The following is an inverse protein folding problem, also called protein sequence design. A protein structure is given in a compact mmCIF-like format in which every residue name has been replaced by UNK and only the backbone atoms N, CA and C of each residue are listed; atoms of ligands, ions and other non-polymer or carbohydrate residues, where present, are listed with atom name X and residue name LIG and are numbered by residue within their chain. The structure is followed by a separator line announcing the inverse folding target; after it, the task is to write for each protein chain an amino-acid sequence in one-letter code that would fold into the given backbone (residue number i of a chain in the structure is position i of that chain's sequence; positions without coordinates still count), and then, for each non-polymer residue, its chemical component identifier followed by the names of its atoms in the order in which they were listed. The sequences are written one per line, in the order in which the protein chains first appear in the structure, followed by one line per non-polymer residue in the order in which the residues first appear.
data_IF_473340090009
#
_entry.id   IF_473340090009
#
_cell.length_a   1.000
_cell.length_b   1.000
_cell.length_c   1.000
_cell.angle_alpha   90.00
_cell.angle_beta   90.00
_cell.angle_gamma   90.00
#
_symmetry.space_group_name_H-M   'P 1'
#
loop_
_entity.id
_entity.type
_entity.pdbx_description
1 polymer ?
#
# COMPACT_ATOMS: atom_id res chain seq x y z
N UNK A 1 35.89 -37.00 50.07
CA UNK A 1 34.76 -37.85 50.84
C UNK A 1 35.42 -38.93 51.84
N UNK A 2 35.30 -38.25 53.10
CA UNK A 2 35.43 -39.25 54.14
C UNK A 2 34.60 -40.38 54.68
N UNK A 3 34.54 -41.50 54.24
CA UNK A 3 33.60 -42.38 55.17
C UNK A 3 34.54 -42.82 56.32
N UNK A 4 33.57 -42.83 57.57
CA UNK A 4 34.49 -43.40 58.91
C UNK A 4 33.99 -44.77 58.71
N UNK A 5 34.93 -45.90 58.61
CA UNK A 5 34.50 -47.25 59.77
C UNK A 5 34.84 -47.51 60.50
N UNK A 6 34.41 -48.16 61.67
CA UNK A 6 34.61 -48.28 63.03
C UNK A 6 34.53 -49.90 62.92
N UNK A 7 35.72 -50.21 63.34
CA UNK A 7 36.02 -51.56 63.49
C UNK A 7 36.24 -51.57 64.90
N UNK A 8 35.44 -52.55 65.99
CA UNK A 8 35.24 -52.91 66.73
C UNK A 8 35.86 -54.66 66.94
N UNK A 9 37.12 -54.27 67.98
CA UNK A 9 37.84 -55.69 67.96
C UNK A 9 37.17 -56.21 68.85
N UNK A 10 36.57 -57.37 68.50
CA UNK A 10 35.78 -58.69 69.20
C UNK A 10 34.79 -59.26 68.74
N UNK A 11 34.31 -58.72 67.95
CA UNK A 11 33.08 -59.50 67.22
C UNK A 11 33.51 -59.71 65.35
N UNK A 12 32.82 -60.78 65.31
CA UNK A 12 32.52 -61.05 63.98
C UNK A 12 31.24 -60.17 63.11
N UNK A 13 31.20 -59.44 63.37
CA UNK A 13 29.91 -58.87 62.46
C UNK A 13 30.37 -57.03 61.62
N UNK A 14 30.33 -56.98 60.52
CA UNK A 14 30.93 -56.01 59.62
C UNK A 14 29.86 -55.14 59.89
N UNK A 15 29.82 -53.74 60.81
CA UNK A 15 28.47 -52.90 60.78
C UNK A 15 28.80 -52.21 59.87
N UNK A 16 27.48 -51.81 59.10
CA UNK A 16 27.40 -51.35 57.78
C UNK A 16 27.77 -50.01 58.08
N UNK A 17 28.52 -49.62 56.65
CA UNK A 17 29.33 -48.17 56.19
C UNK A 17 28.25 -47.03 56.38
N UNK A 18 27.95 -47.09 57.37
CA UNK A 18 27.22 -45.16 57.64
C UNK A 18 28.23 -43.71 57.30
N UNK A 19 27.43 -43.41 56.35
CA UNK A 19 28.07 -41.97 55.48
C UNK A 19 26.78 -41.10 55.73
N UNK A 20 27.27 -40.15 56.85
CA UNK A 20 26.36 -39.31 57.20
C UNK A 20 26.49 -38.01 56.15
N UNK A 21 27.65 -38.05 55.15
CA UNK A 21 27.31 -36.64 54.28
C UNK A 21 26.75 -37.28 53.05
N UNK A 22 25.90 -38.00 52.81
CA UNK A 22 25.13 -38.54 51.87
C UNK A 22 24.02 -37.53 51.46
N UNK A 23 24.12 -36.41 51.18
CA UNK A 23 22.67 -35.39 51.75
C UNK A 23 22.69 -35.09 50.13
N UNK A 24 21.61 -35.51 49.78
CA UNK A 24 20.88 -35.67 48.16
C UNK A 24 20.80 -33.92 47.58
N UNK A 25 22.26 -33.81 47.26
CA UNK A 25 21.99 -32.72 46.28
C UNK A 25 21.05 -32.41 45.06
N UNK A 26 20.21 -33.58 44.85
CA UNK A 26 19.39 -33.71 43.94
C UNK A 26 18.15 -33.02 44.45
N UNK A 27 17.89 -32.88 45.42
CA UNK A 27 16.72 -31.94 46.38
C UNK A 27 16.78 -30.39 45.76
N UNK A 28 17.39 -30.06 46.04
CA UNK A 28 18.18 -28.35 45.60
C UNK A 28 18.00 -28.08 44.24
N UNK A 29 18.68 -29.01 42.91
CA UNK A 29 18.59 -29.40 41.96
C UNK A 29 17.12 -29.08 41.42
N UNK A 30 16.39 -30.14 42.14
CA UNK A 30 14.62 -29.99 41.69
C UNK A 30 14.22 -28.75 42.01
N UNK A 31 14.55 -28.04 43.32
CA UNK A 31 13.98 -26.76 43.55
C UNK A 31 14.57 -25.31 42.50
N UNK A 32 15.51 -25.64 42.20
CA UNK A 32 16.34 -24.53 41.27
C UNK A 32 15.67 -24.91 39.73
N UNK A 33 15.39 -26.04 39.56
CA UNK A 33 14.81 -26.35 38.18
C UNK A 33 12.74 -25.63 38.05
N UNK A 34 12.50 -26.01 39.11
CA UNK A 34 10.61 -25.69 39.31
C UNK A 34 11.00 -24.32 39.52
N UNK A 35 11.88 -23.02 40.13
CA UNK A 35 11.59 -22.04 40.12
C UNK A 35 12.43 -21.44 38.43
N UNK A 36 13.16 -21.55 38.14
CA UNK A 36 13.30 -21.11 36.20
C UNK A 36 12.23 -21.58 35.81
N UNK A 37 11.44 -23.04 35.77
CA UNK A 37 10.25 -22.95 34.99
C UNK A 37 9.34 -21.90 35.53
N UNK A 38 9.03 -21.68 37.12
CA UNK A 38 7.94 -20.64 37.06
C UNK A 38 8.37 -19.23 36.42
N UNK A 39 9.61 -18.89 36.89
CA UNK A 39 10.24 -17.53 36.01
C UNK A 39 9.67 -17.52 34.61
N UNK A 40 10.37 -18.62 33.44
CA UNK A 40 10.04 -18.63 32.31
C UNK A 40 8.34 -18.59 31.93
N UNK A 41 7.66 -19.40 33.10
CA UNK A 41 6.48 -19.25 32.64
C UNK A 41 5.67 -18.12 32.34
N UNK A 42 6.28 -17.17 34.26
CA UNK A 42 5.90 -16.01 34.64
C UNK A 42 6.02 -14.88 32.92
N UNK A 43 7.14 -14.86 32.49
CA UNK A 43 7.74 -14.23 31.49
C UNK A 43 6.93 -14.43 30.03
N UNK A 44 6.78 -15.88 29.82
CA UNK A 44 5.89 -15.85 28.54
C UNK A 44 4.74 -15.75 28.39
N UNK A 45 3.85 -15.97 29.85
CA UNK A 45 2.80 -15.35 30.31
C UNK A 45 2.51 -13.99 30.06
N UNK A 46 3.69 -13.40 30.42
CA UNK A 46 3.55 -11.89 30.26
C UNK A 46 4.12 -11.11 28.72
N UNK A 47 4.71 -11.99 28.00
CA UNK A 47 4.79 -11.51 27.29
C UNK A 47 3.29 -11.71 26.06
N UNK A 48 2.41 -13.24 26.58
CA UNK A 48 1.87 -13.80 26.40
C UNK A 48 0.49 -12.61 26.06
N UNK A 49 0.55 -11.97 27.24
CA UNK A 49 -0.41 -10.90 27.83
C UNK A 49 -0.50 -9.28 26.93
N UNK A 50 1.16 -9.12 26.71
CA UNK A 50 1.57 -7.58 26.47
C UNK A 50 1.22 -7.95 24.43
N UNK A 51 1.16 -9.33 24.18
CA UNK A 51 0.68 -9.46 22.96
C UNK A 51 -0.99 -9.36 22.89
N UNK A 52 -0.93 -10.00 23.90
CA UNK A 52 -3.08 -10.23 23.92
C UNK A 52 -3.29 -9.22 24.22
N UNK A 53 -3.19 -8.36 25.17
CA UNK A 53 -3.56 -7.25 25.72
C UNK A 53 -3.59 -5.96 24.98
N UNK A 54 -2.42 -6.15 24.07
CA UNK A 54 -2.50 -5.52 22.56
C UNK A 54 -3.40 -5.39 21.73
N UNK A 55 -3.79 -6.87 21.52
CA UNK A 55 -4.84 -7.19 20.77
C UNK A 55 -6.10 -6.90 21.16
N UNK A 56 -6.14 -7.20 22.47
CA UNK A 56 -7.56 -7.40 22.82
C UNK A 56 -8.03 -5.83 22.77
N UNK A 57 -7.19 -5.09 23.16
CA UNK A 57 -7.22 -3.15 23.29
C UNK A 57 -7.88 -2.89 22.09
N UNK A 58 -6.85 -3.48 21.10
CA UNK A 58 -7.37 -2.95 20.05
C UNK A 58 -8.27 -3.38 19.52
N UNK A 59 -9.02 -4.78 19.49
CA UNK A 59 -10.45 -4.92 19.49
C UNK A 59 -11.60 -4.32 20.08
N UNK A 60 -11.40 -3.97 21.48
CA UNK A 60 -12.48 -3.16 22.26
C UNK A 60 -12.24 -1.56 21.58
N UNK A 61 -11.32 -1.43 21.81
CA UNK A 61 -10.99 0.19 21.48
C UNK A 61 -11.27 0.28 19.78
N UNK A 62 -11.62 -0.46 18.92
CA UNK A 62 -11.72 -0.63 17.44
C UNK A 62 -13.03 -0.20 17.01
N UNK A 63 -14.22 -0.67 18.05
CA UNK A 63 -15.93 -0.60 17.32
C UNK A 63 -16.38 0.82 17.85
N UNK A 64 -16.27 1.33 19.20
CA UNK A 64 -16.87 2.42 19.21
C UNK A 64 -16.37 3.83 18.57
N UNK A 65 -15.13 3.27 19.47
CA UNK A 65 -13.90 4.89 19.51
C UNK A 65 -13.58 5.46 17.83
N UNK A 66 -13.25 4.16 17.25
CA UNK A 66 -13.21 4.15 15.92
C UNK A 66 -14.69 5.03 14.71
N UNK A 67 -15.40 4.41 15.08
CA UNK A 67 -16.74 4.43 14.35
C UNK A 67 -17.17 6.03 14.84
N UNK A 68 -16.71 6.39 15.93
CA UNK A 68 -16.98 7.52 16.08
C UNK A 68 -16.28 8.64 15.55
N UNK A 69 -14.51 8.20 15.76
CA UNK A 69 -13.73 9.09 15.34
C UNK A 69 -13.68 9.22 13.50
N UNK A 70 -13.65 8.41 13.05
CA UNK A 70 -14.49 8.42 11.70
C UNK A 70 -15.95 8.77 11.15
N UNK A 71 -16.37 9.11 11.64
CA UNK A 71 -18.19 9.70 11.47
C UNK A 71 -18.60 8.52 10.28
N UNK A 72 -18.68 7.15 10.26
CA UNK A 72 -19.41 6.32 9.36
C UNK A 72 -19.36 7.25 7.36
N UNK A 73 -17.98 7.76 7.38
CA UNK A 73 -17.71 8.31 5.98
C UNK A 73 -17.28 6.96 4.84
N UNK A 74 -17.34 7.95 3.43
CA UNK A 74 -17.88 6.79 2.74
C UNK A 74 -16.55 6.77 1.74
N UNK A 75 -15.61 6.05 1.29
CA UNK A 75 -14.33 6.21 0.74
C UNK A 75 -14.87 5.32 -0.41
N UNK A 76 -14.76 5.98 -1.77
CA UNK A 76 -15.04 5.30 -3.48
C UNK A 76 -13.77 5.07 -4.02
N UNK A 77 -13.43 3.58 -3.29
CA UNK A 77 -11.76 3.66 -4.59
C UNK A 77 -11.75 3.20 -5.61
N UNK A 78 -11.33 4.20 -6.55
CA UNK A 78 -11.37 3.93 -7.92
C UNK A 78 -9.96 3.68 -8.19
N UNK A 79 -9.78 2.85 -9.30
CA UNK A 79 -8.13 2.00 -10.17
C UNK A 79 -8.27 2.24 -11.66
N UNK A 80 -7.86 2.52 -12.81
CA UNK A 80 -7.25 2.60 -14.26
C UNK A 80 -7.75 1.10 -14.62
N UNK A 81 -7.89 0.47 -15.00
CA UNK A 81 -7.66 -0.76 -15.72
C UNK A 81 -6.44 -0.77 -16.25
N UNK A 82 -4.99 -1.33 -15.61
CA UNK A 82 -3.74 -1.48 -15.98
C UNK A 82 -3.27 -3.08 -15.73
N UNK A 83 -2.68 -3.12 -16.82
CA UNK A 83 -2.18 -4.63 -16.60
C UNK A 83 -1.33 -5.09 -15.41
N UNK A 84 -1.41 -4.82 -14.56
CA UNK A 84 -0.45 -4.91 -13.31
C UNK A 84 -1.46 -5.75 -12.81
N UNK A 85 -1.38 -7.13 -12.57
CA UNK A 85 -2.22 -7.66 -11.15
C UNK A 85 -1.93 -7.60 -9.82
N UNK A 86 -0.75 -6.15 -9.09
CA UNK A 86 -0.33 -6.29 -8.24
C UNK A 86 -1.41 -5.14 -7.83
N UNK A 87 -1.68 -4.26 -8.85
CA UNK A 87 -2.50 -3.00 -8.35
C UNK A 87 -4.09 -3.37 -7.70
N UNK A 88 -4.65 -4.25 -8.08
CA UNK A 88 -6.16 -4.98 -8.06
C UNK A 88 -6.19 -5.22 -6.68
N UNK A 89 -4.80 -6.25 -5.81
CA UNK A 89 -4.72 -6.35 -4.89
C UNK A 89 -4.11 -5.60 -3.74
N UNK A 90 -3.39 -4.52 -4.29
CA UNK A 90 -3.59 -3.52 -3.51
C UNK A 90 -4.58 -2.74 -2.90
N UNK A 91 -5.80 -2.38 -3.74
CA UNK A 91 -6.48 -1.81 -3.65
C UNK A 91 -7.48 -2.59 -2.74
N UNK A 92 -7.83 -3.71 -2.80
CA UNK A 92 -8.41 -4.68 -2.30
C UNK A 92 -7.88 -5.18 -0.47
N UNK A 93 -6.52 -5.10 -0.35
CA UNK A 93 -6.21 -4.41 0.67
C UNK A 93 -6.12 -3.37 1.36
N UNK A 94 -6.37 -2.57 0.52
CA UNK A 94 -6.88 -1.38 1.62
C UNK A 94 -7.92 -0.94 1.51
N UNK A 95 -8.93 -1.57 0.31
CA UNK A 95 -10.58 -1.64 1.06
C UNK A 95 -10.70 -2.21 2.28
N UNK A 96 -10.05 -3.13 2.62
CA UNK A 96 -10.56 -4.34 3.44
C UNK A 96 -9.76 -3.24 4.75
N UNK A 97 -9.09 -2.86 4.45
CA UNK A 97 -8.30 -2.56 5.49
C UNK A 97 -9.18 -1.08 6.04
N UNK A 98 -9.45 -0.21 5.26
CA UNK A 98 -10.00 1.01 5.97
C UNK A 98 -11.62 0.06 6.29
N UNK A 99 -12.17 -0.82 5.83
CA UNK A 99 -13.22 -1.58 6.10
C UNK A 99 -13.07 -1.85 7.82
N UNK A 100 -12.03 -2.35 8.02
CA UNK A 100 -11.61 -2.65 9.13
C UNK A 100 -11.64 -1.75 10.11
N UNK A 101 -11.05 -0.41 9.59
CA UNK A 101 -11.13 0.81 10.41
C UNK A 101 -12.18 1.75 10.18
N UNK A 102 -13.09 1.05 9.75
CA UNK A 102 -14.61 1.52 10.33
C UNK A 102 -15.67 2.67 9.08
N UNK A 103 -14.66 2.38 7.61
CA UNK A 103 -15.17 3.31 6.69
C UNK A 103 -16.02 2.19 5.97
N UNK A 104 -16.95 3.16 5.57
CA UNK A 104 -18.00 2.47 3.95
C UNK A 104 -17.56 2.76 2.86
N UNK A 105 -16.57 1.99 2.67
CA UNK A 105 -15.82 1.35 1.41
C UNK A 105 -16.61 0.74 0.19
N UNK A 106 -16.45 1.74 -0.79
CA UNK A 106 -17.48 0.74 -2.66
C UNK A 106 -15.76 1.08 -3.04
N UNK A 107 -15.89 -0.24 -3.52
CA UNK A 107 -14.56 -0.23 -4.75
C UNK A 107 -15.59 -1.44 -6.09
N UNK A 108 -14.90 -0.99 -6.92
CA UNK A 108 -15.67 -1.45 -7.74
C UNK A 108 -15.39 -3.06 -8.08
N UNK A 109 -14.19 -3.44 -7.71
CA UNK A 109 -13.62 -4.87 -7.64
C UNK A 109 -14.36 -5.76 -6.92
N UNK A 110 -15.35 -4.96 -5.75
CA UNK A 110 -16.25 -5.74 -5.24
C UNK A 110 -17.79 -5.94 -5.40
N UNK A 111 -18.01 -4.82 -6.42
CA UNK A 111 -19.70 -4.54 -7.02
C UNK A 111 -19.95 -4.85 -7.92
N UNK A 112 -19.62 -5.77 -9.27
CA UNK A 112 -19.15 -6.09 -10.03
C UNK A 112 -20.72 -6.76 -10.83
N UNK A 113 -21.53 -7.26 -10.02
CA UNK A 113 -22.97 -7.32 -10.47
C UNK A 113 -23.45 -6.29 -9.95
N UNK A 114 -23.24 -5.67 -9.45
CA UNK A 114 -24.10 -4.02 -9.55
C UNK A 114 -23.72 -3.54 -10.88
N UNK A 115 -22.41 -3.72 -11.16
CA UNK A 115 -21.55 -2.81 -12.29
C UNK A 115 -22.15 -3.31 -13.87
N UNK A 116 -22.28 -4.51 -13.74
CA UNK A 116 -23.04 -5.56 -15.00
C UNK A 116 -23.95 -5.30 -15.30
N UNK A 117 -25.27 -4.86 -14.08
CA UNK A 117 -26.33 -4.93 -14.15
C UNK A 117 -26.39 -3.42 -14.63
N UNK A 118 -25.87 -2.04 -13.79
CA UNK A 118 -26.28 -0.75 -14.18
C UNK A 118 -25.38 -0.28 -15.59
N UNK A 119 -23.85 -1.13 -15.66
CA UNK A 119 -22.98 -0.26 -15.94
C UNK A 119 -22.14 0.89 -15.52
N UNK A 120 -20.96 1.27 -15.79
CA UNK A 120 -19.83 1.75 -15.21
C UNK A 120 -20.14 3.21 -15.11
N UNK A 121 -20.98 4.17 -15.88
CA UNK A 121 -21.81 5.57 -15.49
C UNK A 121 -22.40 5.46 -14.39
N UNK A 122 -23.87 4.79 -14.19
CA UNK A 122 -24.78 4.89 -13.55
C UNK A 122 -24.62 4.34 -12.47
N UNK A 123 -23.27 3.27 -12.25
CA UNK A 123 -23.03 2.66 -10.73
C UNK A 123 -21.92 3.99 -10.24
N UNK A 124 -20.77 4.63 -11.08
CA UNK A 124 -20.89 5.77 -10.26
C UNK A 124 -21.45 7.08 -9.42
N UNK A 125 -22.27 6.99 -10.90
CA UNK A 125 -23.12 8.60 -10.30
C UNK A 125 -24.02 8.16 -8.87
N UNK A 126 -24.43 6.82 -8.91
CA UNK A 126 -24.65 6.43 -7.56
C UNK A 126 -23.85 6.54 -6.16
N UNK A 127 -22.57 5.76 -6.42
CA UNK A 127 -21.54 5.96 -5.23
C UNK A 127 -21.45 7.26 -4.61
N UNK A 128 -20.67 8.27 -6.03
CA UNK A 128 -21.00 9.82 -5.45
C UNK A 128 -21.82 10.38 -5.16
N UNK A 129 -23.10 10.06 -5.31
CA UNK A 129 -24.03 10.53 -4.76
C UNK A 129 -24.48 10.47 -3.22
N UNK A 130 -24.21 9.11 -2.81
CA UNK A 130 -23.98 8.50 -1.56
C UNK A 130 -22.83 9.09 -0.51
N UNK A 131 -21.72 9.11 -1.28
CA UNK A 131 -20.56 10.34 -0.86
C UNK A 131 -21.13 11.80 -0.64
N UNK A 132 -21.65 12.25 -1.61
CA UNK A 132 -21.80 13.82 -1.00
C UNK A 132 -23.49 13.62 -0.16
N UNK A 133 -23.96 12.43 0.39
CA UNK A 133 -25.11 12.56 0.93
C UNK A 133 -24.50 12.15 2.67
N UNK A 134 -23.86 11.28 2.64
CA UNK A 134 -23.13 10.33 4.10
C UNK A 134 -21.31 11.60 4.33
N UNK A 135 -21.09 11.89 3.42
CA UNK A 135 -19.34 12.74 3.46
C UNK A 135 -18.59 11.80 3.59
N UNK A 136 -17.87 12.19 2.90
CA UNK A 136 -16.36 11.34 2.60
C UNK A 136 -15.63 11.93 1.01
N UNK A 137 -15.12 11.08 0.51
CA UNK A 137 -13.99 10.79 -0.65
C UNK A 137 -13.73 10.16 -1.21
N UNK A 138 -13.90 10.59 -2.73
CA UNK A 138 -13.04 9.31 -3.29
C UNK A 138 -12.34 9.59 -3.82
N UNK A 139 -11.06 8.45 -3.62
CA UNK A 139 -9.83 8.19 -3.73
C UNK A 139 -9.49 7.60 -4.70
N UNK A 140 -8.93 8.12 -5.85
CA UNK A 140 -8.27 7.68 -7.21
C UNK A 140 -6.73 7.50 -6.89
N UNK A 141 -6.15 6.05 -7.52
CA UNK A 141 -5.01 5.91 -7.38
C UNK A 141 -4.32 6.41 -8.61
N UNK A 142 -2.88 6.91 -8.15
CA UNK A 142 -2.30 7.63 -9.22
C UNK A 142 -0.88 6.58 -9.40
N UNK A 143 -1.26 5.73 -10.46
CA UNK A 143 -0.33 4.97 -11.47
C UNK A 143 -0.01 5.61 -12.76
N UNK A 144 0.87 5.23 -13.71
CA UNK A 144 1.36 5.10 -14.85
C UNK A 144 0.35 5.22 -15.55
N UNK A 145 -0.72 4.38 -15.90
CA UNK A 145 -1.78 3.94 -16.44
C UNK A 145 -2.81 4.89 -16.34
N UNK A 146 -3.21 5.73 -15.06
CA UNK A 146 -3.67 6.46 -14.44
C UNK A 146 -3.42 7.81 -15.07
N UNK A 147 -1.84 8.50 -15.56
CA UNK A 147 -1.53 9.53 -15.88
C UNK A 147 -1.75 9.44 -17.53
N UNK A 148 -1.35 8.46 -18.03
CA UNK A 148 -1.03 8.33 -19.41
C UNK A 148 -2.56 8.35 -20.07
N UNK A 149 -3.94 7.37 -19.32
CA UNK A 149 -5.44 8.03 -19.45
C UNK A 149 -6.54 9.02 -19.31
N UNK A 150 -5.66 9.94 -18.18
CA UNK A 150 -6.40 11.44 -18.02
C UNK A 150 -5.32 11.67 -18.67
N UNK A 151 -4.33 12.33 -19.77
CA UNK A 151 -4.09 13.22 -20.54
C UNK A 151 -4.59 12.69 -22.06
N UNK A 152 -4.84 11.07 -22.25
CA UNK A 152 -5.60 10.70 -23.60
C UNK A 152 -6.58 10.87 -23.70
N UNK A 153 -7.55 10.86 -22.65
CA UNK A 153 -9.13 11.72 -22.43
C UNK A 153 -9.40 13.03 -22.46
N UNK A 154 -8.40 14.01 -21.67
CA UNK A 154 -8.25 15.36 -21.85
C UNK A 154 -8.06 15.88 -23.35
N UNK A 155 -7.14 15.35 -23.65
CA UNK A 155 -6.74 15.41 -25.44
C UNK A 155 -7.82 15.08 -26.35
N UNK A 156 -8.47 14.16 -26.41
CA UNK A 156 -10.00 13.78 -26.71
C UNK A 156 -10.79 14.53 -26.72
N UNK A 157 -11.04 15.18 -25.34
CA UNK A 157 -12.04 15.78 -25.05
C UNK A 157 -11.77 17.12 -25.88
N UNK A 158 -10.84 17.76 -25.73
CA UNK A 158 -10.65 19.20 -26.42
C UNK A 158 -10.55 19.18 -27.74
N UNK A 159 -10.12 18.08 -28.53
CA UNK A 159 -10.37 17.70 -30.36
C UNK A 159 -11.74 18.15 -30.31
N UNK A 160 -12.66 17.01 -29.71
CA UNK A 160 -14.32 17.50 -29.70
C UNK A 160 -14.76 19.00 -29.51
N UNK A 161 -14.36 18.83 -28.27
CA UNK A 161 -14.80 20.34 -27.89
C UNK A 161 -14.50 21.78 -29.30
N UNK A 162 -13.50 21.62 -29.69
CA UNK A 162 -13.03 22.89 -30.64
C UNK A 162 -13.85 22.26 -32.48
N UNK A 163 -14.03 21.00 -32.04
CA UNK A 163 -15.20 20.76 -33.99
C UNK A 163 -16.38 20.70 -33.53
N UNK A 164 -17.34 20.84 -32.51
CA UNK A 164 -18.58 21.05 -32.16
C UNK A 164 -18.52 22.57 -32.12
N UNK A 165 -18.03 23.28 -32.51
CA UNK A 165 -18.42 24.78 -32.68
C UNK A 165 -18.47 25.05 -34.31
N UNK A 166 -18.38 23.77 -34.99
CA UNK A 166 -18.28 24.31 -36.39
C UNK A 166 -19.97 23.39 -36.94
N UNK A 167 -20.34 22.39 -36.09
CA UNK A 167 -21.46 21.64 -36.73
C UNK A 167 -22.60 21.28 -34.92
N UNK A 168 -23.83 22.46 -35.04
CA UNK A 168 -24.62 22.13 -34.20
C UNK A 168 -25.84 21.44 -35.31
N UNK A 169 -25.69 20.38 -35.48
CA UNK A 169 -26.95 19.41 -36.06
C UNK A 169 -26.42 18.41 -36.75
N UNK A 170 -26.02 17.79 -35.84
CA UNK A 170 -26.25 15.81 -35.58
C UNK A 170 -26.14 15.30 -34.72
N UNK A 171 -27.33 14.82 -34.23
CA UNK A 171 -26.95 14.22 -32.92
C UNK A 171 -26.19 12.46 -33.14
N UNK A 172 -25.20 12.43 -33.59
CA UNK A 172 -24.43 11.32 -33.92
C UNK A 172 -23.70 10.91 -32.73
N UNK A 173 -24.75 9.69 -32.35
CA UNK A 173 -24.28 8.70 -31.92
C UNK A 173 -22.58 8.09 -31.83
N UNK A 174 -21.90 8.98 -30.57
CA UNK A 174 -20.74 8.00 -30.27
C UNK A 174 -21.02 6.76 -29.53
N UNK A 175 -20.99 6.24 -30.02
CA UNK A 175 -21.01 4.78 -29.62
C UNK A 175 -19.78 4.72 -28.59
N UNK A 176 -20.10 4.75 -26.96
CA UNK A 176 -19.26 5.06 -25.77
C UNK A 176 -18.61 4.10 -25.61
N UNK A 177 -17.01 3.74 -26.77
CA UNK A 177 -16.24 2.67 -26.15
C UNK A 177 -16.19 2.43 -24.75
N UNK A 178 -16.68 1.15 -24.76
CA UNK A 178 -16.75 1.26 -22.91
C UNK A 178 -15.61 1.67 -21.86
N UNK A 179 -16.88 2.45 -21.13
CA UNK A 179 -16.12 3.58 -20.80
C UNK A 179 -15.74 2.87 -19.38
N UNK A 180 -14.69 2.59 -19.30
CA UNK A 180 -14.41 2.21 -17.73
C UNK A 180 -14.66 2.45 -16.62
N UNK A 181 -14.98 2.93 -15.28
CA UNK A 181 -15.52 3.45 -14.00
C UNK A 181 -14.18 4.20 -14.18
N UNK A 182 -13.19 3.92 -13.95
CA UNK A 182 -12.13 5.23 -14.00
C UNK A 182 -12.03 6.44 -14.86
N UNK A 183 -12.41 5.97 -15.92
CA UNK A 183 -12.36 6.93 -17.21
C UNK A 183 -13.59 7.28 -17.30
N UNK A 184 -14.98 7.17 -17.33
CA UNK A 184 -16.03 7.56 -16.43
C UNK A 184 -15.86 9.04 -15.17
N UNK A 185 -15.12 8.54 -14.26
CA UNK A 185 -14.99 9.49 -13.50
C UNK A 185 -14.07 11.37 -13.66
N UNK A 186 -13.02 10.83 -14.73
CA UNK A 186 -12.54 11.79 -15.23
C UNK A 186 -13.75 13.22 -15.87
N UNK A 187 -14.46 12.74 -16.15
CA UNK A 187 -15.61 13.82 -16.48
C UNK A 187 -16.18 14.52 -15.30
N UNK A 188 -16.54 13.83 -14.34
CA UNK A 188 -16.89 14.21 -13.14
C UNK A 188 -15.56 14.84 -12.00
N UNK A 189 -14.82 14.95 -11.93
CA UNK A 189 -13.54 15.21 -11.85
C UNK A 189 -13.09 16.37 -12.27
N UNK A 190 -13.23 16.37 -13.87
CA UNK A 190 -12.90 18.18 -14.58
C UNK A 190 -14.16 19.16 -14.46
N UNK A 191 -15.57 18.19 -14.27
CA UNK A 191 -16.63 19.54 -13.55
C UNK A 191 -16.51 20.07 -11.92
N UNK A 192 -15.57 19.04 -11.22
CA UNK A 192 -15.66 19.84 -10.11
C UNK A 192 -14.29 20.77 -10.16
N UNK A 193 -13.59 20.09 -10.80
CA UNK A 193 -12.14 21.27 -11.37
C UNK A 193 -12.29 22.43 -11.81
N UNK A 194 -13.12 22.54 -12.63
CA UNK A 194 -13.61 23.64 -13.65
C UNK A 194 -14.54 24.62 -12.16
N UNK A 195 -14.97 24.47 -11.30
CA UNK A 195 -15.56 24.84 -9.81
C UNK A 195 -14.35 25.28 -8.96
N UNK A 196 -13.51 24.13 -8.77
CA UNK A 196 -12.40 25.18 -7.84
C UNK A 196 -12.78 24.33 -6.28
N UNK A 197 -13.45 22.83 -6.87
CA UNK A 197 -13.83 22.11 -5.82
C UNK A 197 -13.12 20.59 -5.69
N UNK A 198 -12.71 20.60 -6.82
CA UNK A 198 -12.08 18.91 -7.05
C UNK A 198 -11.18 18.22 -5.30
N UNK A 199 -10.49 19.44 -4.92
CA UNK A 199 -9.97 19.09 -3.80
C UNK A 199 -10.49 18.55 -2.62
N UNK A 200 -12.03 19.04 -2.01
CA UNK A 200 -12.87 18.67 -1.36
C UNK A 200 -13.61 17.22 -1.65
N UNK A 201 -13.99 16.87 -2.58
CA UNK A 201 -14.29 15.50 -2.98
C UNK A 201 -13.64 14.29 -3.51
N UNK A 202 -12.30 14.92 -4.47
CA UNK A 202 -11.43 13.64 -4.54
C UNK A 202 -10.38 14.24 -4.34
N UNK A 203 -9.69 12.84 -4.39
CA UNK A 203 -7.86 12.87 -3.26
C UNK A 203 -7.47 11.76 -4.38
N UNK A 204 -5.94 12.17 -4.26
CA UNK A 204 -5.48 11.21 -4.89
C UNK A 204 -4.27 10.30 -4.19
N UNK A 205 -3.90 8.46 -4.47
CA UNK A 205 -3.39 8.19 -3.74
C UNK A 205 -1.96 7.70 -4.92
N UNK A 206 -0.91 7.49 -4.20
CA UNK A 206 0.23 6.75 -4.78
C UNK A 206 0.99 5.93 -3.71
N UNK A 207 0.68 4.92 -4.26
CA UNK A 207 1.29 3.66 -3.59
C UNK A 207 3.34 4.06 -3.69
N UNK A 208 4.14 3.58 -2.82
CA UNK A 208 5.17 3.54 -2.72
C UNK A 208 5.87 2.63 -3.10
N UNK A 209 5.65 1.58 -3.06
CA UNK A 209 5.63 0.10 -3.41
C UNK A 209 5.41 0.04 -5.02
N UNK A 210 4.54 0.79 -5.80
CA UNK A 210 4.56 1.07 -7.16
C UNK A 210 4.42 2.56 -7.64
N UNK A 211 6.08 2.91 -8.02
CA UNK A 211 6.16 4.21 -8.29
C UNK A 211 6.03 4.26 -9.55
N UNK A 212 5.27 5.79 -10.25
CA UNK A 212 4.74 5.62 -11.22
C UNK A 212 6.24 5.97 -12.06
N UNK A 213 6.45 5.26 -13.20
CA UNK A 213 7.63 5.32 -13.79
C UNK A 213 7.42 6.19 -15.22
N UNK A 214 7.57 7.65 -14.81
CA UNK A 214 7.44 8.30 -16.00
C UNK A 214 8.35 8.46 -17.01
N UNK A 215 8.45 8.22 -18.28
CA UNK A 215 9.66 8.34 -19.25
C UNK A 215 9.86 9.75 -19.64
N UNK A 216 10.62 10.13 -19.19
CA UNK A 216 11.46 11.83 -19.49
C UNK A 216 10.79 12.30 -18.20
N UNK A 217 11.65 13.59 -17.90
CA UNK A 217 12.03 13.47 -16.52
C UNK A 217 10.97 14.99 -16.36
N UNK A 218 10.60 15.22 -14.97
CA UNK A 218 9.70 15.84 -14.10
C UNK A 218 8.52 16.35 -14.89
N UNK A 219 7.51 15.12 -15.68
CA UNK A 219 5.99 15.80 -15.74
C UNK A 219 5.26 16.46 -15.08
N UNK A 220 4.97 17.70 -15.35
CA UNK A 220 3.78 18.15 -14.57
C UNK A 220 2.79 17.34 -14.28
N UNK A 221 1.65 17.41 -13.05
CA UNK A 221 0.61 16.68 -12.89
C UNK A 221 -0.76 16.80 -13.98
N UNK A 222 -1.34 16.04 -14.84
CA UNK A 222 -2.52 16.46 -15.53
C UNK A 222 -3.16 16.91 -15.09
N UNK A 223 -3.71 18.14 -15.98
CA UNK A 223 -3.90 19.73 -15.45
C UNK A 223 -5.39 19.63 -14.85
N UNK A 224 -6.06 17.92 -15.33
CA UNK A 224 -7.45 17.53 -14.80
C UNK A 224 -7.10 17.22 -12.95
N UNK A 225 -5.87 16.40 -12.38
CA UNK A 225 -5.49 16.37 -11.23
C UNK A 225 -4.75 17.77 -10.63
N UNK A 226 -4.51 18.38 -10.95
CA UNK A 226 -3.89 19.81 -10.11
C UNK A 226 -5.49 20.31 -9.55
N UNK A 227 -4.99 20.35 -8.57
CA UNK A 227 -5.79 21.09 -6.81
C UNK A 227 -6.19 19.41 -6.07
N UNK A 228 -5.99 18.75 -6.82
CA UNK A 228 -6.18 17.38 -5.48
C UNK A 228 -4.86 17.04 -4.86
N UNK A 229 -5.15 16.62 -3.22
CA UNK A 229 -4.15 16.39 -2.48
C UNK A 229 -3.45 14.74 -2.73
N UNK A 230 -2.54 14.57 -3.08
CA UNK A 230 -1.58 13.49 -3.41
C UNK A 230 -1.09 13.10 -1.80
N UNK A 231 -1.40 11.62 -1.81
CA UNK A 231 -1.29 10.89 -0.73
C UNK A 231 -0.55 10.07 -0.61
N UNK A 232 0.63 9.79 -0.25
CA UNK A 232 2.05 8.19 -0.43
C UNK A 232 2.06 7.44 0.53
N UNK A 233 1.07 6.43 0.02
CA UNK A 233 1.29 5.40 0.96
C UNK A 233 2.36 4.47 1.24
N UNK A 234 3.02 3.98 2.53
CA UNK A 234 2.08 4.00 3.40
C UNK A 234 2.87 5.46 4.35
N UNK A 235 3.90 6.02 3.99
CA UNK A 235 4.11 6.92 4.93
C UNK A 235 3.31 8.39 5.21
N UNK A 236 2.61 8.58 4.09
CA UNK A 236 1.53 9.76 4.64
C UNK A 236 0.12 9.03 5.37
N UNK A 237 0.40 7.96 5.35
CA UNK A 237 -1.31 7.35 6.04
C UNK A 237 -2.23 7.49 7.17
N UNK A 238 -1.62 8.24 7.99
CA UNK A 238 -2.01 9.61 8.73
C UNK A 238 -2.76 10.41 8.45
N UNK A 239 -1.65 11.39 7.22
CA UNK A 239 -2.75 12.67 6.77
C UNK A 239 -3.97 12.33 5.64
N UNK A 240 -3.77 10.72 5.26
CA UNK A 240 -4.66 9.93 4.30
C UNK A 240 -5.88 10.08 5.19
N UNK A 241 -5.73 9.22 6.08
CA UNK A 241 -7.21 8.67 7.09
C UNK A 241 -7.65 10.00 7.79
N UNK A 242 -6.94 10.81 7.97
CA UNK A 242 -7.28 12.64 8.72
C UNK A 242 -8.27 12.85 7.75
N UNK A 243 -8.40 13.24 6.84
CA UNK A 243 -8.96 14.07 5.46
C UNK A 243 -9.83 12.97 4.79
N UNK A 244 -9.65 11.46 5.03
CA UNK A 244 -10.79 10.56 4.80
C UNK A 244 -11.54 10.51 5.85
N UNK A 245 -11.75 10.60 6.88
CA UNK A 245 -12.87 10.97 8.08
C UNK A 245 -13.08 12.33 8.42
N UNK A 246 -12.78 12.82 7.27
CA UNK A 246 -13.25 14.63 7.32
C UNK A 246 -13.35 15.35 8.48
N UNK A 247 -13.11 17.01 8.22
CA UNK A 247 -13.22 17.64 9.40
C UNK A 247 -14.93 17.66 10.11
N UNK A 248 -15.18 15.79 10.71
CA UNK A 248 -16.34 16.15 11.37
C UNK A 248 -16.54 17.08 12.73
N UNK A 249 -17.82 17.84 12.79
CA UNK A 249 -17.92 18.64 13.95
C UNK A 249 -17.47 18.58 15.58
N UNK A 250 -16.38 18.66 15.74
CA UNK A 250 -15.42 17.69 16.92
C UNK A 250 -16.04 18.92 18.18
N UNK A 251 -17.12 18.71 19.06
CA UNK A 251 -16.91 19.49 20.37
C UNK A 251 -16.41 19.79 21.18
N UNK A 252 -15.62 19.11 21.47
CA UNK A 252 -14.35 19.42 22.79
C UNK A 252 -12.99 18.81 22.49
N UNK A 253 -12.31 19.76 23.05
CA UNK A 253 -10.80 19.56 23.12
C UNK A 253 -10.17 17.94 23.19
N UNK A 254 -10.81 17.39 24.72
CA UNK A 254 -10.91 15.76 24.86
C UNK A 254 -11.14 15.11 23.57
N UNK A 255 -12.07 15.09 22.94
CA UNK A 255 -12.49 14.54 21.72
C UNK A 255 -12.02 14.43 20.60
N UNK A 256 -11.27 15.93 20.63
CA UNK A 256 -10.15 16.08 19.34
C UNK A 256 -8.52 15.24 18.90
N UNK A 257 -8.30 15.38 21.02
CA UNK A 257 -7.09 14.31 20.98
C UNK A 257 -7.37 12.95 20.94
N UNK A 258 -8.80 12.47 21.09
CA UNK A 258 -8.77 11.18 21.54
C UNK A 258 -9.01 10.58 20.25
N UNK A 259 -10.05 11.72 19.09
CA UNK A 259 -9.81 11.17 17.17
C UNK A 259 -8.68 11.46 16.92
N UNK A 260 -7.42 12.09 17.25
CA UNK A 260 -6.37 12.47 16.93
C UNK A 260 -5.09 10.50 16.91
N UNK A 261 -5.45 10.82 18.27
CA UNK A 261 -4.82 9.44 18.53
C UNK A 261 -5.34 8.27 18.73
N UNK A 262 -6.32 7.96 17.84
CA UNK A 262 -7.28 6.74 16.85
C UNK A 262 -6.52 7.13 15.86
N UNK A 263 -6.54 7.81 15.32
CA UNK A 263 -6.28 8.24 13.78
C UNK A 263 -4.83 8.00 13.66
N UNK A 264 -4.20 8.07 14.78
CA UNK A 264 -2.46 7.48 14.31
C UNK A 264 -2.35 6.44 14.72
N UNK A 265 -3.11 5.67 15.44
CA UNK A 265 -3.00 4.35 15.51
C UNK A 265 -3.50 3.66 14.37
N UNK A 266 -4.56 4.08 13.88
CA UNK A 266 -5.24 3.54 12.69
C UNK A 266 -4.39 3.47 11.21
N UNK A 267 -3.52 4.49 11.39
CA UNK A 267 -2.27 4.83 10.26
C UNK A 267 -1.38 3.66 10.44
N UNK A 268 -0.95 3.82 11.88
CA UNK A 268 0.17 2.30 11.88
C UNK A 268 -0.65 1.04 11.02
N UNK A 269 -1.48 1.08 11.97
CA UNK A 269 -2.49 -0.62 11.09
C UNK A 269 -2.61 -0.21 9.61
N UNK A 270 -3.05 0.57 8.98
CA UNK A 270 -3.29 0.77 7.58
C UNK A 270 -1.37 0.34 7.04
N UNK A 271 -0.69 1.40 7.86
CA UNK A 271 0.88 0.75 7.07
C UNK A 271 1.21 -0.29 7.07
N UNK A 272 0.80 -0.89 7.89
CA UNK A 272 1.64 -2.60 8.48
C UNK A 272 0.57 -3.87 7.12
N UNK A 273 -0.85 -3.36 7.26
CA UNK A 273 -1.59 -4.11 6.03
C UNK A 273 -1.01 -4.00 4.63
N UNK A 274 -0.40 -2.66 4.66
CA UNK A 274 -0.08 -2.34 2.80
C UNK A 274 1.78 -2.73 3.15
N UNK A 275 2.36 -2.99 3.84
CA UNK A 275 4.03 -2.96 3.66
C UNK A 275 3.86 -5.02 3.70
N UNK A 276 2.72 -5.55 5.13
CA UNK A 276 2.42 -6.80 4.56
C UNK A 276 2.65 -7.48 3.30
N UNK A 277 3.01 -6.65 1.93
CA UNK A 277 3.18 -7.05 0.60
C UNK A 277 4.70 -7.42 0.26
N UNK A 278 5.15 -6.69 0.92
CA UNK A 278 6.71 -6.86 0.58
C UNK A 278 7.65 -8.17 1.14
N UNK A 279 6.74 -8.48 2.42
CA UNK A 279 7.53 -10.01 2.79
C UNK A 279 7.63 -11.02 2.05
N UNK A 280 6.49 -10.94 1.52
CA UNK A 280 5.62 -12.57 0.84
C UNK A 280 6.12 -12.96 -0.62
N UNK A 281 6.91 -11.61 -1.48
CA UNK A 281 6.50 -12.27 -2.62
C UNK A 281 8.49 -11.85 -2.91
N UNK A 282 9.23 -12.46 -3.40
CA UNK A 282 10.60 -12.24 -3.99
C UNK A 282 10.30 -11.52 -4.91
N UNK A 283 10.60 -9.75 -4.82
CA UNK A 283 10.72 -9.06 -5.93
C UNK A 283 11.72 -9.85 -7.27
N UNK A 284 11.00 -10.71 -8.15
CA UNK A 284 12.07 -10.91 -9.13
C UNK A 284 12.32 -9.81 -9.85
N UNK A 285 13.18 -9.12 -9.67
CA UNK A 285 13.87 -8.29 -10.40
C UNK A 285 13.93 -8.32 -11.15
N UNK A 286 12.96 -8.32 -12.40
CA UNK A 286 13.31 -8.42 -13.96
C UNK A 286 13.70 -7.25 -14.43
N UNK A 287 15.42 -7.24 -14.56
CA UNK A 287 16.27 -6.44 -15.50
C UNK A 287 15.87 -6.45 -16.79
N UNK A 288 15.30 -6.12 -17.21
CA UNK A 288 14.93 -5.83 -18.90
C UNK A 288 16.10 -5.24 -19.77
N UNK A 289 16.98 -6.37 -20.13
CA UNK A 289 18.13 -5.66 -20.56
C UNK A 289 17.82 -6.08 -21.96
N UNK A 290 17.23 -4.92 -22.57
CA UNK A 290 18.12 -4.84 -23.80
C UNK A 290 18.22 -5.72 -24.43
N UNK A 291 17.29 -6.71 -25.43
CA UNK A 291 18.32 -8.01 -26.56
C UNK A 291 17.61 -8.06 -27.98
N UNK A 292 18.52 -7.20 -29.09
CA UNK A 292 17.82 -6.91 -30.27
C UNK A 292 17.18 -8.33 -30.55
N UNK A 293 16.41 -8.43 -31.84
CA UNK A 293 15.80 -9.25 -32.90
C UNK A 293 17.44 -10.12 -33.34
N UNK A 294 17.19 -11.46 -33.27
CA UNK A 294 17.32 -12.02 -34.68
C UNK A 294 16.93 -13.13 -34.85
N UNK A 295 16.17 -13.52 -36.21
CA UNK A 295 16.05 -14.83 -36.57
C UNK A 295 16.63 -16.46 -36.03
N UNK A 296 15.87 -17.24 -35.75
CA UNK A 296 16.15 -18.39 -36.08
C UNK A 296 16.46 -19.33 -37.18
N UNK A 297 17.24 -19.99 -37.73
CA UNK A 297 18.24 -20.26 -38.57
C UNK A 297 19.54 -20.97 -38.45
N UNK A 298 19.31 -21.92 -38.47
CA UNK A 298 20.05 -23.28 -39.04
C UNK A 298 21.27 -23.40 -38.77
N UNK A 299 22.20 -23.91 -38.05
CA UNK A 299 23.43 -25.13 -38.40
C UNK A 299 24.57 -24.84 -39.15
N UNK A 300 25.46 -24.36 -39.24
CA UNK A 300 26.68 -25.18 -39.27
C UNK A 300 27.89 -24.67 -38.98
N UNK A 301 29.02 -25.23 -38.31
CA UNK A 301 30.25 -25.91 -38.36
C UNK A 301 31.38 -24.60 -39.29
N UNK A 302 32.23 -24.75 -38.38
CA UNK A 302 33.71 -24.48 -38.84
C UNK A 302 34.68 -23.26 -38.71
N UNK A 303 35.55 -23.59 -37.57
CA UNK A 303 36.82 -22.28 -37.25
C UNK A 303 36.96 -21.64 -38.23
N UNK A 304 37.79 -20.49 -37.75
CA UNK A 304 39.07 -19.78 -37.68
C UNK A 304 39.46 -18.32 -37.54
N UNK A 305 40.40 -18.52 -36.54
CA UNK A 305 41.38 -16.62 -36.54
C UNK A 305 40.74 -15.37 -37.45
N UNK A 306 41.06 -14.63 -36.35
CA UNK A 306 41.24 -12.71 -36.81
C UNK A 306 42.42 -12.60 -36.79
N UNK A 307 43.00 -11.40 -37.90
CA UNK A 307 43.79 -10.35 -38.23
C UNK A 307 43.48 -8.95 -38.08
N UNK A 308 44.06 -8.04 -37.19
CA UNK A 308 43.93 -7.17 -36.95
C UNK A 308 44.20 -6.07 -38.44
N UNK A 309 44.31 -4.90 -37.87
CA UNK A 309 43.66 -3.87 -38.98
C UNK A 309 44.96 -2.95 -39.84
N UNK A 310 44.93 -2.08 -40.55
CA UNK A 310 45.33 -0.52 -40.11
C UNK A 310 44.49 0.15 -41.07
N UNK A 311 44.09 1.62 -39.98
CA UNK A 311 43.87 2.91 -40.48
C UNK A 311 44.34 3.72 -41.34
N UNK A 312 43.32 4.31 -41.64
CA UNK A 312 43.32 6.05 -42.39
C UNK A 312 41.82 6.98 -42.92
N UNK A 313 41.66 8.20 -42.65
CA UNK A 313 42.20 9.24 -42.66
C UNK A 313 41.13 10.09 -42.76
N UNK A 314 41.56 11.68 -42.05
CA UNK A 314 40.42 12.72 -42.16
C UNK A 314 40.00 13.16 -41.40
N UNK A 315 40.00 14.33 -40.90
CA UNK A 315 38.87 15.36 -39.66
C UNK A 315 37.92 16.23 -40.62
N UNK A 316 38.11 17.35 -39.81
CA UNK A 316 36.20 17.80 -39.47
C UNK A 316 35.56 19.11 -40.14
N UNK A 317 34.52 19.61 -39.74
CA UNK A 317 34.39 20.97 -38.52
C UNK A 317 32.58 21.04 -37.92
N UNK A 318 33.04 21.33 -37.38
CA UNK A 318 32.43 22.60 -36.46
C UNK A 318 31.44 22.42 -35.70
N UNK A 319 31.03 23.34 -34.07
CA UNK A 319 30.47 23.60 -33.21
C UNK A 319 29.83 24.78 -33.64
N UNK A 320 27.82 25.11 -33.20
CA UNK A 320 28.34 25.76 -31.97
C UNK A 320 27.28 25.14 -30.93
N UNK A 321 27.32 26.26 -29.87
CA UNK A 321 26.54 25.40 -28.60
C UNK A 321 25.53 27.02 -28.62
N UNK A 322 23.83 26.03 -28.15
CA UNK A 322 23.04 27.25 -27.67
C UNK A 322 22.61 27.19 -26.24
N UNK A 323 23.02 27.49 -25.17
CA UNK A 323 22.40 27.79 -23.80
C UNK A 323 20.92 28.35 -23.96
N UNK A 324 19.85 26.72 -22.89
CA UNK A 324 18.30 27.16 -22.43
C UNK A 324 18.09 26.66 -21.00
N UNK A 325 17.87 28.32 -20.84
CA UNK A 325 18.08 28.54 -19.74
C UNK A 325 16.33 27.97 -18.76
N UNK A 326 16.43 27.68 -17.75
CA UNK A 326 15.68 27.57 -16.87
C UNK A 326 14.01 28.09 -17.03
N UNK A 327 13.06 27.26 -16.58
CA UNK A 327 11.40 27.91 -16.06
C UNK A 327 11.26 27.13 -15.25
N UNK A 328 11.23 27.57 -13.75
CA UNK A 328 10.78 26.38 -13.01
C UNK A 328 9.51 27.19 -12.42
N UNK A 329 8.35 26.20 -11.80
CA UNK A 329 7.09 26.36 -11.59
C UNK A 329 7.02 26.02 -10.02
N UNK A 330 6.28 26.93 -9.65
CA UNK A 330 5.77 27.07 -8.04
C UNK A 330 4.93 26.16 -7.97
#
# INVERSE_FOLDING_TARGET
MLCVQIKIIGMKSDLELQCPFASSRWRWSLLLFTGVLLFSLFFLGAYFIQGALKGYMWRWLKEDDLKGAVGGSQAVLLYPPDGDPALPKLMNRLGSSLRTLGFTVSLDLWSQGELSALGPVPWLHSRLNQVKRHGGKVVLVLTQATWLRAEEWGAQSWEKNASLEKNKDVMDTVSPASSDVFTASLSCVLADHLQGRAGERFMLVQFESLPPKFPGGFRPLPELFCGLHVYSLPSQSLGFLTELAGAGPVSNASARRRRAGVLRMASRFLARGLSGSLTGTTLLHIRTTSQSCMGDGVEDSWETMPLQPPSGQISPPSRPKTNITKMDCA
#
